data_IF_598942240872
#
_entry.id   IF_598942240872
#
_cell.length_a   1.000
_cell.length_b   1.000
_cell.length_c   1.000
_cell.angle_alpha   90.00
_cell.angle_beta   90.00
_cell.angle_gamma   90.00
#
_symmetry.space_group_name_H-M   'P 1'
#
loop_
_entity.id
_entity.type
_entity.pdbx_description
1 polymer ?
#
# COMPACT_ATOMS: atom_id res chain seq x y z
N UNK A 1 1.56 -16.86 5.47
CA UNK A 1 1.48 -15.63 6.07
C UNK A 1 2.43 -14.78 5.17
N UNK A 2 3.54 -14.99 5.24
CA UNK A 2 4.44 -13.90 4.69
C UNK A 2 4.41 -13.36 3.01
N UNK A 3 3.97 -14.55 2.25
CA UNK A 3 3.71 -14.36 1.13
C UNK A 3 2.54 -13.48 0.72
N UNK A 4 1.07 -14.22 1.64
CA UNK A 4 0.29 -13.12 1.18
C UNK A 4 0.42 -11.36 1.95
N UNK A 5 0.90 -11.27 2.62
CA UNK A 5 1.77 -9.90 3.20
C UNK A 5 1.85 -8.92 2.10
N UNK A 6 3.05 -9.78 1.27
CA UNK A 6 3.94 -8.61 0.69
C UNK A 6 3.08 -8.58 -0.96
N UNK A 7 2.06 -10.19 -1.34
CA UNK A 7 1.26 -9.84 -1.90
C UNK A 7 -0.02 -8.74 -1.83
N UNK A 8 -0.22 -8.34 -0.93
CA UNK A 8 -0.88 -7.29 -0.42
C UNK A 8 -0.26 -5.97 -0.38
N UNK A 9 0.75 -6.00 0.03
CA UNK A 9 1.18 -4.36 0.10
C UNK A 9 1.62 -4.24 -1.85
N UNK A 10 1.85 -5.17 -2.51
CA UNK A 10 2.35 -4.81 -3.93
C UNK A 10 0.61 -4.55 -4.27
N UNK A 11 -0.43 -5.17 -4.35
CA UNK A 11 -2.01 -4.86 -4.56
C UNK A 11 -1.87 -3.41 -3.97
N UNK A 12 -2.12 -3.65 -2.67
CA UNK A 12 -2.06 -1.61 -2.26
C UNK A 12 -1.45 -0.80 -3.19
N UNK A 13 0.10 -0.98 -3.36
CA UNK A 13 1.10 0.35 -3.66
C UNK A 13 0.83 0.20 -4.93
N UNK A 14 -0.16 -0.33 -6.06
CA UNK A 14 -0.47 0.00 -7.58
C UNK A 14 -1.98 -0.13 -7.02
N UNK A 15 -2.85 -0.22 -6.55
CA UNK A 15 -4.28 0.20 -6.72
C UNK A 15 -3.99 1.85 -6.17
N UNK A 16 -3.06 2.13 -5.15
CA UNK A 16 -3.01 3.78 -5.11
C UNK A 16 -2.50 4.73 -5.93
N UNK A 17 -1.20 3.79 -6.51
CA UNK A 17 -0.86 4.64 -8.03
C UNK A 17 -1.86 5.08 -8.96
N UNK A 18 -2.43 3.91 -8.93
CA UNK A 18 -3.49 3.90 -10.29
C UNK A 18 -4.33 5.15 -9.97
N UNK A 19 -5.25 5.03 -8.63
CA UNK A 19 -6.12 6.31 -8.05
C UNK A 19 -5.55 7.15 -8.15
N UNK A 20 -4.08 7.33 -7.67
CA UNK A 20 -3.65 8.83 -7.67
C UNK A 20 -3.42 9.57 -9.40
N UNK A 21 -2.68 8.57 -10.11
CA UNK A 21 -2.70 9.35 -11.48
C UNK A 21 -4.33 9.60 -12.18
N UNK A 22 -5.45 9.27 -11.59
CA UNK A 22 -6.75 9.80 -12.29
C UNK A 22 -7.22 10.92 -11.18
N UNK A 23 -6.50 11.45 -10.63
CA UNK A 23 -6.86 12.43 -9.43
C UNK A 23 -7.44 12.28 -8.69
N UNK A 24 -7.49 10.96 -7.66
CA UNK A 24 -7.34 10.69 -6.23
C UNK A 24 -6.58 11.59 -5.48
N UNK A 25 -6.86 11.65 -3.85
CA UNK A 25 -5.73 11.92 -2.99
C UNK A 25 -5.50 10.91 -2.12
N UNK A 26 -4.49 10.96 -1.56
CA UNK A 26 -3.76 9.99 -0.47
C UNK A 26 -4.43 10.38 0.68
N UNK A 27 -5.03 9.18 1.46
CA UNK A 27 -5.84 9.58 2.65
C UNK A 27 -4.59 9.42 3.72
N UNK A 28 -3.22 9.03 3.49
CA UNK A 28 -2.45 8.81 4.69
C UNK A 28 -1.60 9.78 4.50
N UNK A 29 -1.49 10.59 5.73
CA UNK A 29 -0.87 12.22 5.73
C UNK A 29 0.81 12.11 5.79
N UNK A 30 1.72 10.83 6.63
CA UNK A 30 2.53 10.86 6.27
C UNK A 30 3.10 10.34 4.75
N UNK A 31 1.98 9.47 4.25
CA UNK A 31 2.46 9.36 2.67
C UNK A 31 2.27 10.66 2.08
N UNK A 32 1.26 11.04 2.26
CA UNK A 32 0.93 12.32 1.14
C UNK A 32 1.90 13.51 1.34
N UNK A 33 2.75 13.46 2.67
CA UNK A 33 3.70 14.44 2.75
C UNK A 33 4.96 13.96 2.10
N UNK A 34 5.49 12.43 2.61
CA UNK A 34 6.25 12.31 1.78
C UNK A 34 6.05 12.19 0.08
N UNK A 35 5.19 11.98 -0.71
CA UNK A 35 4.56 12.14 -1.77
C UNK A 35 4.73 13.83 -2.49
N UNK A 36 4.62 14.95 -1.86
CA UNK A 36 4.90 16.09 -1.60
C UNK A 36 6.54 16.62 -1.43
N UNK A 37 7.59 16.02 -0.80
CA UNK A 37 8.39 15.97 -1.10
C UNK A 37 9.33 15.63 -1.98
N UNK A 38 9.34 13.99 -2.63
CA UNK A 38 10.15 13.35 -3.28
C UNK A 38 9.20 13.09 -4.87
N UNK A 39 7.55 13.57 -4.52
CA UNK A 39 7.18 12.88 -5.76
C UNK A 39 6.05 11.61 -5.84
N UNK A 40 5.06 11.18 -6.31
CA UNK A 40 4.63 10.25 -6.10
C UNK A 40 5.64 8.39 -6.00
N UNK A 41 6.46 8.32 -7.25
CA UNK A 41 6.34 7.28 -7.45
C UNK A 41 7.88 6.77 -6.37
N UNK A 42 8.14 7.69 -6.43
CA UNK A 42 9.74 7.31 -4.99
C UNK A 42 9.10 7.29 -3.71
N UNK A 43 7.47 8.11 -3.44
CA UNK A 43 6.89 7.76 -2.04
C UNK A 43 6.44 6.57 -1.47
N UNK A 44 5.95 5.76 -3.14
CA UNK A 44 5.44 4.61 -3.28
C UNK A 44 5.97 3.65 -3.12
N UNK A 45 7.40 3.76 -3.20
CA UNK A 45 8.62 2.89 -3.47
C UNK A 45 9.07 2.84 -1.90
N UNK A 46 9.58 3.95 -0.96
CA UNK A 46 9.67 4.07 -0.10
C UNK A 46 8.35 3.13 0.64
N UNK A 47 7.55 3.35 0.45
CA UNK A 47 6.41 2.47 1.43
C UNK A 47 6.44 1.18 1.00
N UNK A 48 6.58 0.90 0.14
CA UNK A 48 6.61 -1.08 -0.37
C UNK A 48 7.89 -1.37 0.36
N UNK A 49 8.73 -0.76 0.26
CA UNK A 49 9.96 -0.86 0.75
C UNK A 49 10.02 -1.25 2.66
N UNK A 50 9.56 -0.07 3.22
CA UNK A 50 9.23 -0.27 4.25
C UNK A 50 8.43 -1.27 4.76
N UNK A 51 7.25 -1.60 4.37
CA UNK A 51 6.91 -2.68 4.17
C UNK A 51 7.46 -4.36 3.65
N UNK A 52 8.25 -4.60 2.95
CA UNK A 52 8.75 -5.65 2.54
C UNK A 52 9.65 -5.83 4.04
N UNK A 53 10.46 -4.40 4.18
CA UNK A 53 11.39 -4.47 5.45
C UNK A 53 11.00 -5.19 6.89
N UNK A 54 9.61 -4.80 7.28
CA UNK A 54 8.55 -4.96 8.40
C UNK A 54 8.62 -6.25 8.22
N UNK A 55 7.81 -7.04 7.15
CA UNK A 55 7.21 -8.65 6.70
C UNK A 55 8.61 -9.31 6.74
N UNK A 56 10.15 -9.08 6.79
CA UNK A 56 11.03 -9.87 6.97
C UNK A 56 11.65 -10.22 7.99
N UNK A 57 11.61 -9.11 9.12
CA UNK A 57 11.89 -8.62 10.20
C UNK A 57 10.77 -9.67 10.71
N UNK A 58 9.89 -9.56 10.99
CA UNK A 58 8.74 -10.00 11.21
C UNK A 58 9.05 -11.61 11.36
N UNK A 59 8.90 -11.60 10.06
CA UNK A 59 9.47 -13.78 9.73
C UNK A 59 10.56 -13.75 10.42
N UNK A 60 11.33 -12.98 10.13
CA UNK A 60 12.83 -13.27 11.34
C UNK A 60 12.69 -14.23 12.76
N UNK A 61 12.35 -12.81 13.01
CA UNK A 61 11.67 -13.28 14.34
C UNK A 61 10.45 -14.27 14.96
N UNK A 62 10.15 -14.97 13.97
CA UNK A 62 9.21 -15.93 14.16
C UNK A 62 7.50 -15.81 14.50
N UNK A 63 7.40 -14.25 14.22
CA UNK A 63 6.29 -12.95 14.92
C UNK A 63 5.13 -13.23 13.70
N UNK A 64 5.18 -14.14 12.93
CA UNK A 64 4.49 -13.88 10.99
C UNK A 64 2.72 -14.02 11.74
N UNK A 65 2.37 -14.47 12.65
CA UNK A 65 1.27 -14.23 13.37
C UNK A 65 0.57 -13.09 13.32
N UNK A 66 1.67 -11.41 13.46
CA UNK A 66 1.22 -10.11 13.78
C UNK A 66 0.94 -9.73 12.41
N UNK A 67 1.29 -10.51 11.23
CA UNK A 67 1.35 -10.19 9.67
C UNK A 67 -0.24 -10.44 9.66
N UNK A 68 -1.17 -10.99 10.22
CA UNK A 68 -2.72 -11.23 9.92
C UNK A 68 -3.06 -9.36 9.59
N UNK A 69 -3.49 -8.67 10.51
CA UNK A 69 -4.04 -7.49 11.11
C UNK A 69 -3.16 -6.45 9.38
N UNK A 70 -1.99 -6.27 9.60
CA UNK A 70 -1.66 -5.49 8.53
C UNK A 70 -1.66 -5.70 7.34
N UNK A 71 -2.04 -7.36 6.91
CA UNK A 71 -2.33 -8.05 5.72
C UNK A 71 -3.52 -7.66 5.14
N UNK A 72 -4.70 -7.78 6.42
CA UNK A 72 -6.06 -7.27 5.88
C UNK A 72 -6.18 -5.87 6.16
N UNK A 73 -5.62 -4.82 6.72
CA UNK A 73 -5.84 -3.13 6.17
C UNK A 73 -5.02 -3.21 4.61
N UNK A 74 -4.05 -4.00 4.14
CA UNK A 74 -3.41 -3.11 3.31
C UNK A 74 -4.46 -4.01 2.09
N UNK A 75 -5.14 -5.12 2.28
CA UNK A 75 -6.40 -5.64 1.33
C UNK A 75 -7.32 -5.24 1.24
N UNK A 76 -7.68 -4.60 2.26
CA UNK A 76 -8.76 -3.28 2.55
C UNK A 76 -8.82 -2.13 1.67
N UNK A 77 -7.60 -1.58 1.94
CA UNK A 77 -7.26 0.29 1.26
C UNK A 77 -6.96 -0.05 -0.44
N UNK A 78 -6.42 -1.70 -0.34
CA UNK A 78 -6.91 -2.02 -1.79
C UNK A 78 -8.04 -1.85 -2.70
N UNK A 79 -8.69 -2.20 -2.06
CA UNK A 79 -10.16 -2.38 -2.92
C UNK A 79 -10.73 -1.45 -2.87
N UNK A 80 -10.56 -0.61 -1.60
CA UNK A 80 -11.02 1.01 -1.83
C UNK A 80 -10.52 1.90 -2.57
N UNK A 81 -9.34 2.02 -3.11
CA UNK A 81 -8.34 2.63 -4.15
C UNK A 81 -8.93 1.99 -5.51
N UNK A 82 -9.18 0.54 -5.67
CA UNK A 82 -9.27 -0.51 -7.05
C UNK A 82 -11.04 0.47 -7.62
N UNK A 83 -11.60 0.38 -6.14
CA UNK A 83 -13.10 0.68 -6.15
C UNK A 83 -13.25 2.21 -6.78
N UNK A 84 -12.20 3.18 -6.18
CA UNK A 84 -12.09 4.47 -6.55
C UNK A 84 -11.72 4.61 -7.96
N UNK A 85 -10.82 3.94 -8.14
CA UNK A 85 -10.32 3.62 -10.16
C UNK A 85 -11.55 3.48 -10.99
N UNK A 86 -12.09 2.47 -10.41
CA UNK A 86 -13.33 1.86 -11.75
C UNK A 86 -14.40 3.34 -11.66
N UNK A 87 -14.72 3.61 -10.26
CA UNK A 87 -15.83 5.02 -10.29
C UNK A 87 -15.65 5.97 -11.38
N UNK A 88 -14.05 6.07 -11.34
CA UNK A 88 -13.21 7.32 -11.55
C UNK A 88 -13.64 6.86 -13.53
N UNK A 89 -13.28 5.84 -13.93
CA UNK A 89 -13.20 5.86 -15.48
C UNK A 89 -14.56 5.40 -15.88
N UNK A 90 -15.50 5.03 -15.11
CA UNK A 90 -16.99 5.15 -15.56
C UNK A 90 -17.91 6.48 -15.75
N UNK A 91 -17.37 7.43 -15.45
CA UNK A 91 -17.91 8.90 -15.46
C UNK A 91 -17.12 9.98 -16.14
#
# INVERSE_FOLDING_TARGET
MLKLFLASNVFDSTSTWAALMLGSVEGNPIVGYLMSLVGVVPALAVKMLLVVLVGVILWRLGLVRFLKVPTYALFVIAILNSLQVVLMVSL
#
